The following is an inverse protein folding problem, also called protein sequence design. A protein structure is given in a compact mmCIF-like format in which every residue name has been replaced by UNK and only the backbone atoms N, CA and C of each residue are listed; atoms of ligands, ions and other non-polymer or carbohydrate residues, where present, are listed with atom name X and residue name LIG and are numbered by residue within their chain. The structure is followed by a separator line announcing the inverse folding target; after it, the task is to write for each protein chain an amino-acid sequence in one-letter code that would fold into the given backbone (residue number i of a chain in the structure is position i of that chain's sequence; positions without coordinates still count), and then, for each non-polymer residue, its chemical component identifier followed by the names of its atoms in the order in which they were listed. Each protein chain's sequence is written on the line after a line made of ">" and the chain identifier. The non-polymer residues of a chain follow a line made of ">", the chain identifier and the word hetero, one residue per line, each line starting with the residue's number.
data_IF_434717143269
#
_entry.id   IF_434717143269
#
_cell.length_a   1.000
_cell.length_b   1.000
_cell.length_c   1.000
_cell.angle_alpha   90.00
_cell.angle_beta   90.00
_cell.angle_gamma   90.00
#
_symmetry.space_group_name_H-M   'P 1'
#
loop_
_entity.id
_entity.type
_entity.pdbx_description
1 polymer ?
#
# COMPACT_ATOMS: atom_id res chain seq x y z
N UNK A 1 -36.52 -50.44 -24.63
CA UNK A 1 -35.05 -49.85 -25.28
C UNK A 1 -35.10 -48.66 -24.29
N UNK A 2 -34.13 -49.54 -23.57
CA UNK A 2 -34.01 -48.89 -21.65
C UNK A 2 -32.47 -48.33 -21.65
N UNK A 3 -32.39 -46.90 -21.44
CA UNK A 3 -31.45 -46.06 -21.51
C UNK A 3 -30.73 -46.15 -20.52
N UNK A 4 -29.10 -46.89 -20.26
CA UNK A 4 -28.76 -46.96 -19.26
C UNK A 4 -28.12 -45.58 -18.61
N UNK A 5 -28.26 -44.77 -17.81
CA UNK A 5 -27.91 -43.80 -16.89
C UNK A 5 -26.31 -44.02 -16.46
N UNK A 6 -25.04 -44.14 -16.88
CA UNK A 6 -23.91 -44.23 -16.33
C UNK A 6 -23.81 -43.18 -15.46
N UNK A 7 -23.71 -43.49 -14.00
CA UNK A 7 -23.28 -42.56 -12.75
C UNK A 7 -22.02 -42.28 -12.18
N UNK A 8 -21.29 -41.22 -12.89
CA UNK A 8 -19.92 -40.62 -12.57
C UNK A 8 -20.14 -40.37 -11.08
N UNK A 9 -18.84 -41.60 -10.28
CA UNK A 9 -18.63 -41.12 -9.00
C UNK A 9 -17.54 -40.16 -9.15
N UNK A 10 -17.44 -39.59 -7.41
CA UNK A 10 -16.93 -38.40 -6.84
C UNK A 10 -15.38 -39.16 -6.86
N UNK A 11 -14.84 -40.00 -6.66
CA UNK A 11 -13.51 -40.60 -6.96
C UNK A 11 -12.65 -40.22 -8.56
N UNK A 12 -13.43 -40.61 -9.70
CA UNK A 12 -12.88 -40.22 -10.75
C UNK A 12 -12.75 -38.50 -10.93
N UNK A 13 -13.54 -37.85 -10.43
CA UNK A 13 -12.46 -36.38 -10.66
C UNK A 13 -11.72 -35.82 -10.13
N UNK A 14 -11.41 -36.71 -8.82
CA UNK A 14 -9.93 -36.23 -7.65
C UNK A 14 -9.26 -36.44 -8.78
N UNK A 15 -9.11 -38.12 -9.80
CA UNK A 15 -8.02 -38.40 -10.21
C UNK A 15 -7.15 -37.25 -11.42
N UNK A 16 -8.46 -36.50 -12.24
CA UNK A 16 -7.74 -35.84 -13.07
C UNK A 16 -7.35 -34.40 -13.16
N UNK A 17 -8.01 -33.67 -11.49
CA UNK A 17 -7.15 -32.47 -11.59
C UNK A 17 -5.82 -32.48 -10.73
N UNK A 18 -5.28 -33.45 -10.34
CA UNK A 18 -3.63 -33.62 -10.01
C UNK A 18 -3.26 -34.03 -10.69
N UNK A 19 -3.46 -34.62 -12.26
CA UNK A 19 -2.19 -34.48 -12.66
C UNK A 19 -1.61 -33.12 -13.77
N UNK A 20 -3.26 -32.63 -13.79
CA UNK A 20 -3.02 -31.16 -14.94
C UNK A 20 -2.01 -30.29 -13.54
N UNK A 21 -2.35 -30.07 -12.44
CA UNK A 21 -1.82 -29.22 -11.64
C UNK A 21 0.12 -29.49 -11.18
N UNK A 22 0.01 -31.07 -11.49
CA UNK A 22 1.38 -31.43 -11.29
C UNK A 22 2.55 -30.72 -12.83
N UNK A 23 1.92 -30.61 -13.35
CA UNK A 23 2.45 -30.57 -14.93
C UNK A 23 2.67 -29.13 -14.99
N UNK A 24 1.73 -28.23 -14.85
CA UNK A 24 2.14 -26.77 -14.96
C UNK A 24 3.46 -26.53 -14.10
N UNK A 25 3.45 -26.97 -12.71
CA UNK A 25 4.46 -26.57 -11.53
C UNK A 25 6.09 -27.13 -12.23
N UNK A 26 5.73 -28.42 -12.54
CA UNK A 26 6.67 -28.91 -13.27
C UNK A 26 7.74 -27.86 -14.29
N UNK A 27 6.69 -27.23 -15.38
CA UNK A 27 7.09 -27.45 -16.45
C UNK A 27 7.66 -25.62 -16.19
N UNK A 28 7.09 -25.06 -15.35
CA UNK A 28 7.62 -23.82 -14.51
C UNK A 28 8.72 -23.82 -14.44
N UNK A 29 9.30 -24.75 -13.16
CA UNK A 29 10.37 -24.93 -12.81
C UNK A 29 12.08 -25.57 -13.56
N UNK A 30 11.60 -25.94 -14.79
CA UNK A 30 12.29 -26.75 -15.59
C UNK A 30 12.70 -26.00 -16.77
N UNK A 31 11.91 -24.77 -16.90
CA UNK A 31 12.11 -23.52 -17.56
C UNK A 31 12.86 -22.65 -16.73
N UNK A 32 13.09 -22.20 -15.78
CA UNK A 32 14.04 -21.49 -14.89
C UNK A 32 15.22 -22.42 -14.82
N UNK A 33 15.66 -23.25 -14.64
CA UNK A 33 16.76 -23.79 -14.72
C UNK A 33 17.62 -23.88 -16.00
N UNK A 34 17.02 -23.53 -16.80
CA UNK A 34 18.02 -23.40 -18.15
C UNK A 34 18.21 -22.11 -18.98
N UNK A 35 18.23 -20.76 -17.87
CA UNK A 35 17.94 -19.26 -17.92
C UNK A 35 19.65 -19.42 -17.50
N UNK A 36 20.42 -18.96 -18.76
CA UNK A 36 21.86 -19.39 -19.31
C UNK A 36 22.69 -18.08 -18.20
N UNK A 37 21.85 -16.77 -17.87
CA UNK A 37 22.36 -16.16 -16.79
C UNK A 37 22.12 -16.33 -15.07
N UNK A 38 20.72 -17.63 -15.20
CA UNK A 38 20.85 -17.92 -13.48
C UNK A 38 19.57 -17.53 -13.05
N UNK A 39 18.96 -17.20 -11.95
CA UNK A 39 17.97 -17.23 -11.23
C UNK A 39 18.28 -15.48 -10.68
N UNK A 40 17.57 -14.73 -10.85
CA UNK A 40 17.30 -13.56 -10.36
C UNK A 40 16.22 -13.49 -8.92
N UNK A 41 16.25 -13.99 -8.05
CA UNK A 41 15.91 -13.90 -6.53
C UNK A 41 15.13 -12.47 -5.91
N UNK A 42 14.02 -12.13 -5.86
CA UNK A 42 13.70 -11.13 -5.62
C UNK A 42 12.60 -11.26 -4.05
N UNK A 43 13.06 -10.56 -3.03
CA UNK A 43 12.83 -11.07 -1.65
C UNK A 43 11.39 -10.11 -1.68
N UNK A 44 10.11 -10.66 -1.12
CA UNK A 44 9.28 -9.67 -0.99
C UNK A 44 8.26 -9.74 0.15
N UNK A 45 8.39 -8.48 1.38
CA UNK A 45 8.51 -8.84 2.30
C UNK A 45 6.57 -8.12 2.58
N UNK A 46 5.28 -8.98 3.21
CA UNK A 46 4.70 -8.30 3.10
C UNK A 46 3.33 -8.79 4.35
N UNK A 47 2.34 -7.90 5.05
CA UNK A 47 1.99 -8.37 6.17
C UNK A 47 0.81 -9.35 5.74
N UNK A 48 0.74 -10.37 5.06
CA UNK A 48 -0.61 -10.95 4.70
C UNK A 48 -1.00 -11.72 5.83
N UNK A 49 -0.86 -11.38 7.10
CA UNK A 49 -1.74 -11.65 8.60
C UNK A 49 -1.26 -10.72 9.17
N UNK A 50 -2.15 -10.20 10.67
CA UNK A 50 -2.73 -9.72 11.38
C UNK A 50 -3.15 -8.50 11.25
N UNK A 51 -3.13 -7.38 12.04
CA UNK A 51 -4.28 -6.26 11.59
C UNK A 51 -3.56 -5.07 10.76
N UNK A 52 -2.35 -5.57 9.68
CA UNK A 52 -2.05 -4.65 8.67
C UNK A 52 -2.31 -5.89 7.74
N UNK A 53 -3.19 -7.14 7.66
CA UNK A 53 -3.42 -8.01 6.92
C UNK A 53 -4.22 -6.83 5.24
N UNK A 54 -4.81 -6.24 5.19
CA UNK A 54 -5.53 -4.98 4.33
C UNK A 54 -4.71 -4.68 3.01
N UNK A 55 -2.96 -4.89 3.58
CA UNK A 55 -2.35 -4.11 3.02
C UNK A 55 -1.99 -5.20 1.99
N UNK A 56 -2.11 -6.06 2.12
CA UNK A 56 -1.87 -7.45 1.38
C UNK A 56 -2.27 -8.87 0.58
N UNK A 57 -3.39 -7.40 1.14
CA UNK A 57 -4.93 -8.39 0.41
C UNK A 57 -5.13 -9.18 -1.32
N UNK A 58 -4.43 -7.91 -1.96
CA UNK A 58 -3.77 -8.44 -3.31
C UNK A 58 -2.95 -8.84 -3.72
N UNK A 59 -1.87 -9.36 -3.12
CA UNK A 59 -0.20 -10.05 -3.24
C UNK A 59 -0.37 -11.04 -3.98
N UNK A 60 -1.18 -12.09 -3.48
CA UNK A 60 -1.59 -13.29 -4.57
C UNK A 60 -1.53 -13.03 -5.72
N UNK A 61 -2.76 -12.12 -5.92
CA UNK A 61 -2.92 -11.94 -7.53
C UNK A 61 -1.85 -10.75 -8.01
N UNK A 62 -1.03 -9.75 -7.67
CA UNK A 62 0.03 -9.70 -8.14
C UNK A 62 1.13 -10.37 -8.40
N UNK A 63 1.07 -11.11 -7.37
CA UNK A 63 2.47 -12.25 -7.52
C UNK A 63 1.97 -12.86 -8.67
N UNK A 64 0.87 -13.43 -8.90
CA UNK A 64 0.54 -14.01 -9.76
C UNK A 64 0.59 -13.55 -11.10
N UNK A 65 0.43 -12.42 -11.31
CA UNK A 65 0.39 -11.80 -12.61
C UNK A 65 2.04 -11.48 -13.29
N UNK A 66 2.95 -11.04 -11.91
CA UNK A 66 4.09 -10.53 -12.08
C UNK A 66 4.91 -12.12 -12.35
N UNK A 67 4.51 -13.10 -11.96
CA UNK A 67 5.31 -14.37 -12.01
C UNK A 67 5.01 -14.45 -13.81
N UNK A 68 3.84 -14.54 -14.22
CA UNK A 68 3.46 -14.31 -16.04
C UNK A 68 4.58 -13.33 -16.24
N UNK A 69 3.98 -12.75 -16.28
CA UNK A 69 4.87 -11.27 -17.05
C UNK A 69 6.76 -11.79 -16.91
N UNK A 70 7.46 -12.80 -16.00
CA UNK A 70 8.68 -12.76 -16.15
C UNK A 70 8.69 -14.24 -16.11
N UNK A 71 7.69 -14.83 -16.98
CA UNK A 71 7.77 -16.36 -17.20
C UNK A 71 9.04 -17.07 -18.31
N UNK A 72 8.90 -16.31 -19.18
CA UNK A 72 10.08 -16.23 -19.92
C UNK A 72 11.37 -15.88 -19.64
N UNK A 73 11.52 -15.07 -18.20
CA UNK A 73 12.65 -14.42 -17.76
C UNK A 73 13.05 -12.96 -17.89
N UNK A 74 13.82 -12.47 -17.46
CA UNK A 74 14.22 -10.94 -17.97
C UNK A 74 15.54 -11.15 -18.95
N UNK A 75 15.44 -10.50 -20.04
CA UNK A 75 17.14 -10.38 -20.97
C UNK A 75 17.41 -8.99 -20.53
N UNK A 76 19.03 -9.62 -20.07
CA UNK A 76 20.02 -8.46 -19.49
C UNK A 76 21.41 -8.32 -20.84
N UNK A 77 21.69 -7.34 -21.16
CA UNK A 77 22.87 -7.33 -22.16
C UNK A 77 22.74 -8.87 -22.95
N UNK A 78 21.87 -9.49 -23.24
CA UNK A 78 21.47 -10.42 -24.80
C UNK A 78 21.71 -11.76 -23.85
N UNK A 79 21.34 -11.97 -22.16
CA UNK A 79 21.36 -12.67 -21.81
C UNK A 79 20.27 -12.93 -20.98
N UNK A 80 19.72 -14.36 -20.60
CA UNK A 80 18.25 -14.28 -20.14
C UNK A 80 18.25 -14.76 -18.71
N UNK A 81 18.01 -14.37 -17.34
CA UNK A 81 17.85 -14.31 -16.23
C UNK A 81 16.62 -14.82 -15.80
N UNK A 82 16.14 -16.27 -15.26
CA UNK A 82 14.74 -16.61 -14.56
C UNK A 82 14.44 -15.46 -13.70
N UNK A 83 13.19 -15.66 -13.02
CA UNK A 83 13.23 -14.58 -12.06
C UNK A 83 12.06 -15.38 -10.77
N UNK A 84 12.48 -15.42 -9.72
CA UNK A 84 11.85 -16.05 -8.58
C UNK A 84 11.36 -14.75 -7.34
N UNK A 85 10.41 -15.10 -7.13
CA UNK A 85 9.81 -13.98 -5.98
C UNK A 85 9.39 -14.76 -4.81
N UNK A 86 10.25 -14.46 -4.04
CA UNK A 86 10.40 -14.81 -2.15
C UNK A 86 9.57 -14.59 -1.92
N UNK A 87 8.60 -14.68 -1.05
CA UNK A 87 7.23 -13.80 -0.06
C UNK A 87 7.68 -14.39 1.23
N UNK A 88 7.21 -13.25 2.28
CA UNK A 88 8.06 -13.52 3.61
C UNK A 88 6.68 -12.76 4.62
N UNK A 89 5.78 -13.70 5.04
CA UNK A 89 4.79 -13.13 5.78
C UNK A 89 5.71 -12.33 7.42
N UNK A 90 5.46 -10.55 7.12
CA UNK A 90 5.91 -9.86 8.64
C UNK A 90 4.81 -9.96 10.05
N UNK A 91 3.63 -10.85 9.66
CA UNK A 91 2.54 -10.70 10.24
C UNK A 91 2.33 -9.59 11.22
N UNK A 92 2.54 -8.61 10.46
CA UNK A 92 2.04 -7.21 10.76
C UNK A 92 3.04 -6.97 11.96
N UNK A 93 4.26 -7.35 12.44
CA UNK A 93 5.06 -7.25 13.59
C UNK A 93 6.32 -6.96 13.06
N UNK A 94 6.98 -5.64 13.52
CA UNK A 94 8.61 -5.24 12.95
C UNK A 94 9.85 -5.79 13.40
N UNK A 95 9.31 -7.05 14.50
CA UNK A 95 10.73 -7.78 14.36
C UNK A 95 10.77 -8.82 13.69
N UNK A 96 9.33 -9.49 13.15
CA UNK A 96 9.00 -10.35 12.60
C UNK A 96 9.36 -10.18 11.39
N UNK A 97 9.07 -8.55 10.67
CA UNK A 97 9.92 -8.27 9.56
C UNK A 97 11.16 -7.83 9.23
N UNK A 98 11.91 -7.65 9.90
CA UNK A 98 13.32 -7.74 10.34
C UNK A 98 13.85 -9.01 10.22
N UNK A 99 13.31 -10.24 10.81
CA UNK A 99 13.47 -11.53 10.75
C UNK A 99 13.85 -12.07 9.73
N UNK A 100 12.42 -11.81 9.10
CA UNK A 100 12.76 -12.47 7.91
C UNK A 100 12.64 -11.81 6.51
N UNK A 101 13.15 -10.93 6.48
CA UNK A 101 14.15 -9.75 5.61
C UNK A 101 15.78 -10.22 5.93
N UNK A 102 15.96 -10.55 6.82
CA UNK A 102 17.36 -11.70 7.11
C UNK A 102 17.67 -12.77 6.57
N UNK A 103 16.52 -13.53 6.86
CA UNK A 103 16.22 -15.02 6.48
C UNK A 103 16.00 -14.88 4.70
N UNK A 104 15.73 -13.66 3.94
CA UNK A 104 15.56 -13.41 2.61
C UNK A 104 17.15 -12.91 2.32
N UNK A 105 17.71 -12.40 2.95
CA UNK A 105 18.97 -11.56 2.19
C UNK A 105 20.34 -12.74 2.75
N UNK A 106 20.17 -13.46 4.09
CA UNK A 106 21.50 -14.53 4.53
C UNK A 106 21.26 -15.81 4.13
N UNK A 107 19.60 -16.78 3.76
CA UNK A 107 19.73 -17.91 3.48
C UNK A 107 19.37 -17.74 1.94
N UNK A 108 18.11 -17.28 1.39
CA UNK A 108 17.73 -17.30 0.25
C UNK A 108 18.68 -16.52 -0.79
N UNK A 109 19.69 -15.42 -0.15
CA UNK A 109 20.73 -14.72 -1.01
C UNK A 109 19.91 -13.90 -2.31
N UNK A 110 18.67 -13.68 -1.56
CA UNK A 110 17.94 -12.21 -2.81
C UNK A 110 19.10 -11.10 -3.75
N UNK A 111 18.80 -11.03 -4.40
CA UNK A 111 19.50 -10.03 -5.55
C UNK A 111 18.82 -8.50 -5.27
N UNK A 112 17.40 -8.43 -4.96
CA UNK A 112 16.99 -7.19 -4.85
C UNK A 112 15.83 -7.37 -3.70
N UNK A 113 15.75 -6.65 -2.62
CA UNK A 113 14.34 -6.74 -1.89
C UNK A 113 13.06 -5.70 -2.37
N UNK A 114 11.94 -6.01 -2.08
CA UNK A 114 11.04 -5.00 -2.65
C UNK A 114 10.20 -5.15 -1.21
N UNK A 115 9.28 -4.32 -0.52
CA UNK A 115 8.71 -4.12 0.77
C UNK A 115 7.51 -3.43 0.56
N UNK A 116 6.43 -3.72 1.36
CA UNK A 116 5.07 -2.61 1.22
C UNK A 116 3.96 -3.12 2.11
N UNK A 117 4.16 -1.66 2.88
CA UNK A 117 3.11 -1.76 4.11
C UNK A 117 3.66 -0.53 4.76
N UNK A 118 3.19 -0.15 6.23
CA UNK A 118 3.28 0.92 7.00
C UNK A 118 4.73 1.15 7.68
N UNK A 119 4.86 2.27 8.14
CA UNK A 119 6.40 2.36 8.54
C UNK A 119 6.83 1.64 8.93
N UNK A 120 5.88 0.81 10.44
CA UNK A 120 6.31 -0.27 11.38
C UNK A 120 6.57 -1.88 10.96
N UNK A 121 6.38 -1.92 9.95
CA UNK A 121 7.16 -3.22 9.39
C UNK A 121 7.74 -3.01 7.51
N UNK A 122 7.49 -2.02 7.73
CA UNK A 122 8.63 -1.70 5.67
C UNK A 122 9.96 -0.82 6.13
N UNK A 123 10.18 0.04 7.70
CA UNK A 123 11.48 0.50 8.03
C UNK A 123 12.41 -0.74 8.35
N UNK A 124 11.78 -1.63 8.80
CA UNK A 124 12.79 -2.76 9.67
C UNK A 124 13.49 -3.33 8.14
N UNK A 125 12.55 -3.70 7.29
CA UNK A 125 13.13 -4.56 6.36
C UNK A 125 14.34 -3.44 5.46
N UNK A 126 13.62 -2.38 5.23
CA UNK A 126 14.85 -1.70 4.96
C UNK A 126 16.21 -1.67 5.30
N UNK A 127 16.18 -1.16 6.51
CA UNK A 127 17.10 -1.23 7.86
C UNK A 127 18.07 -2.26 7.46
N UNK A 128 17.29 -3.65 7.09
CA UNK A 128 18.16 -4.90 6.94
C UNK A 128 18.97 -4.78 5.26
N UNK A 129 18.27 -4.40 4.72
CA UNK A 129 18.69 -4.52 3.52
C UNK A 129 19.88 -3.44 3.48
N UNK A 130 19.89 -1.97 4.41
CA UNK A 130 21.00 -0.80 3.97
C UNK A 130 22.43 -1.53 4.51
N UNK A 131 21.74 -2.30 6.47
CA UNK A 131 23.21 -2.92 6.89
C UNK A 131 23.89 -3.80 6.10
N UNK A 132 22.89 -4.69 5.67
CA UNK A 132 23.41 -5.63 4.98
C UNK A 132 24.03 -5.44 3.27
N UNK A 133 23.96 -4.51 3.01
CA UNK A 133 24.54 -3.93 1.01
C UNK A 133 23.40 -4.16 0.49
N UNK A 134 22.12 -4.61 0.33
CA UNK A 134 20.94 -5.53 -0.50
C UNK A 134 19.80 -4.66 -0.66
N UNK A 135 20.46 -4.01 -2.36
CA UNK A 135 19.24 -3.22 -2.52
C UNK A 135 17.74 -3.00 -2.42
N UNK A 136 17.02 -2.50 -2.25
CA UNK A 136 15.85 -2.25 -1.63
C UNK A 136 14.66 -1.37 -2.02
N UNK A 137 13.55 -1.50 -2.59
CA UNK A 137 12.25 -0.20 -2.74
C UNK A 137 11.17 -0.90 -2.37
N UNK A 138 10.92 0.21 -1.29
CA UNK A 138 9.96 0.33 -0.22
C UNK A 138 8.77 1.32 -1.09
N UNK A 139 7.13 0.93 -0.72
CA UNK A 139 6.41 1.53 -0.58
C UNK A 139 5.42 2.00 0.21
N UNK A 140 4.28 2.65 0.33
CA UNK A 140 3.56 2.56 0.88
C UNK A 140 3.16 2.85 2.69
N UNK A 141 4.61 3.87 3.14
CA UNK A 141 4.39 4.45 4.12
C UNK A 141 4.69 5.97 3.73
N UNK A 142 4.22 7.19 4.58
CA UNK A 142 4.71 8.37 4.18
C UNK A 142 6.08 8.13 4.22
N UNK A 143 6.73 9.23 3.30
CA UNK A 143 8.23 9.28 3.03
C UNK A 143 9.34 9.82 4.45
N UNK A 144 8.56 10.93 4.69
CA UNK A 144 9.04 11.30 6.29
C UNK A 144 8.57 10.10 7.27
N UNK A 145 8.24 9.76 7.99
CA UNK A 145 8.51 8.36 8.17
C UNK A 145 8.91 7.09 8.33
N UNK A 146 8.90 6.86 7.24
CA UNK A 146 10.10 6.06 6.41
C UNK A 146 11.45 6.84 6.68
N UNK A 147 11.74 8.27 6.12
CA UNK A 147 13.37 8.73 5.79
C UNK A 147 13.54 9.08 6.94
N UNK A 148 12.86 9.62 8.24
CA UNK A 148 13.43 10.47 9.63
C UNK A 148 13.67 9.28 10.37
N UNK A 149 12.57 8.63 10.75
CA UNK A 149 12.67 7.17 11.86
C UNK A 149 13.86 6.57 11.55
N UNK A 150 14.22 6.57 10.18
CA UNK A 150 15.45 5.23 9.87
C UNK A 150 16.89 6.30 10.00
N UNK A 151 16.85 7.17 10.45
CA UNK A 151 17.70 8.26 10.60
C UNK A 151 18.55 8.86 9.48
N UNK A 152 17.64 9.00 8.29
CA UNK A 152 18.06 9.35 6.89
C UNK A 152 18.65 10.86 7.09
N UNK A 153 19.78 11.00 6.21
CA UNK A 153 20.23 12.67 6.24
C UNK A 153 19.51 13.41 5.41
N UNK A 154 19.06 14.41 5.18
CA UNK A 154 18.81 15.07 3.79
C UNK A 154 19.99 15.60 2.81
N UNK A 155 20.83 15.39 3.37
CA UNK A 155 22.04 15.96 2.14
C UNK A 155 22.63 14.46 1.56
N UNK A 156 22.50 13.25 2.41
CA UNK A 156 23.16 12.12 1.87
C UNK A 156 22.46 10.93 1.85
N UNK A 157 21.33 11.13 2.10
CA UNK A 157 19.95 9.53 1.87
C UNK A 157 20.80 8.36 2.63
N UNK A 158 20.55 7.08 2.10
CA UNK A 158 21.18 6.07 2.57
C UNK A 158 21.43 5.63 1.13
N UNK A 159 22.08 4.04 1.58
CA UNK A 159 23.20 3.79 0.18
C UNK A 159 22.12 3.13 -0.84
N UNK A 160 21.65 1.67 0.07
CA UNK A 160 21.31 0.74 -0.62
C UNK A 160 19.69 0.74 -0.32
N UNK A 161 19.31 1.80 0.18
CA UNK A 161 17.32 1.72 0.09
C UNK A 161 16.96 2.92 -0.82
N UNK A 162 15.44 2.47 -1.32
CA UNK A 162 15.12 3.72 -2.20
C UNK A 162 13.35 3.61 -1.62
N UNK A 163 12.57 4.72 -1.83
CA UNK A 163 11.44 4.71 -1.56
C UNK A 163 10.71 5.50 -2.16
N UNK A 164 9.38 5.27 -3.02
CA UNK A 164 8.49 5.99 -3.18
C UNK A 164 7.07 5.76 -2.79
N UNK A 165 6.53 6.86 -2.52
CA UNK A 165 5.40 7.26 -1.66
C UNK A 165 5.21 8.96 -1.43
N UNK A 166 4.03 9.37 -1.54
CA UNK A 166 3.60 10.13 -0.71
C UNK A 166 3.67 10.47 0.19
N UNK A 167 3.90 11.92 0.70
CA UNK A 167 4.22 12.53 2.12
C UNK A 167 3.02 13.67 2.82
N UNK A 168 3.58 13.80 3.81
CA UNK A 168 2.93 14.18 4.92
C UNK A 168 2.28 15.68 4.64
N UNK A 169 2.63 16.36 3.73
CA UNK A 169 2.53 18.01 3.22
C UNK A 169 1.81 17.37 2.08
N UNK A 170 1.33 16.18 1.22
CA UNK A 170 0.61 15.80 0.28
C UNK A 170 -0.94 15.50 0.99
N UNK A 171 -0.56 14.77 1.92
CA UNK A 171 -1.92 14.33 2.68
C UNK A 171 -3.05 15.24 3.58
N UNK A 172 -1.82 16.51 3.87
CA UNK A 172 -2.17 16.79 4.89
C UNK A 172 -2.94 18.35 3.44
N UNK A 173 -2.61 18.58 2.75
CA UNK A 173 -3.14 19.47 1.58
C UNK A 173 -4.19 18.64 1.19
N UNK A 174 -4.97 17.07 0.86
CA UNK A 174 -5.64 16.84 0.37
C UNK A 174 -7.03 16.31 0.87
N UNK A 175 -6.33 16.59 3.01
CA UNK A 175 -7.60 16.39 3.74
C UNK A 175 -8.04 18.04 3.58
N UNK A 176 -7.18 19.09 3.91
CA UNK A 176 -7.78 20.34 4.16
C UNK A 176 -8.37 20.89 2.29
N UNK A 177 -8.32 20.09 1.31
CA UNK A 177 -8.97 20.45 0.02
C UNK A 177 -10.33 19.82 0.35
N UNK A 178 -10.64 18.60 0.90
CA UNK A 178 -11.82 17.83 0.63
C UNK A 178 -12.86 18.36 1.89
N UNK A 179 -11.99 18.91 3.37
CA UNK A 179 -12.53 19.65 4.37
C UNK A 179 -13.39 20.87 3.68
N UNK A 180 -12.39 21.39 3.39
CA UNK A 180 -12.35 23.06 2.19
C UNK A 180 -13.88 22.88 1.96
N UNK A 181 -14.73 21.36 0.73
CA UNK A 181 -15.60 21.46 0.72
C UNK A 181 -17.15 21.40 1.32
N UNK A 182 -17.16 21.66 2.66
CA UNK A 182 -18.14 21.76 3.58
C UNK A 182 -18.33 22.63 4.64
N UNK A 183 -19.65 23.40 5.19
CA UNK A 183 -19.24 24.12 6.46
C UNK A 183 -19.61 23.42 7.20
N UNK A 184 -18.15 23.49 8.12
CA UNK A 184 -17.65 23.27 9.38
C UNK A 184 -17.35 24.56 10.19
N UNK A 185 -17.63 23.47 11.61
CA UNK A 185 -17.04 25.16 13.14
C UNK A 185 -15.17 25.01 12.74
N UNK A 186 -14.57 24.41 11.88
CA UNK A 186 -13.22 23.90 11.92
C UNK A 186 -12.66 23.52 12.29
N UNK A 187 -13.07 22.84 13.75
CA UNK A 187 -12.49 22.19 15.06
C UNK A 187 -12.74 20.45 14.45
N UNK A 188 -11.32 20.14 15.12
CA UNK A 188 -10.46 18.89 14.33
C UNK A 188 -10.26 18.12 15.56
N UNK A 189 -10.64 17.08 15.72
CA UNK A 189 -10.09 15.77 16.63
C UNK A 189 -8.81 14.78 15.90
N UNK A 190 -8.05 14.84 16.21
CA UNK A 190 -7.10 14.21 15.86
C UNK A 190 -6.57 12.38 16.76
N UNK A 191 -6.72 11.67 15.84
CA UNK A 191 -6.06 10.03 16.68
C UNK A 191 -5.44 9.44 15.65
N UNK A 192 -4.53 9.72 16.51
CA UNK A 192 -2.84 9.37 16.13
C UNK A 192 -2.35 8.31 17.24
N UNK A 193 -1.66 7.12 16.42
CA UNK A 193 -1.38 6.03 17.78
C UNK A 193 0.09 6.49 17.72
N UNK A 194 0.46 5.29 19.20
CA UNK A 194 1.78 5.56 19.29
C UNK A 194 2.50 4.99 18.05
N UNK A 195 2.78 4.91 17.16
CA UNK A 195 3.83 4.27 16.10
C UNK A 195 4.27 5.13 15.36
N UNK A 196 5.41 4.45 14.22
CA UNK A 196 5.49 5.41 13.34
C UNK A 196 5.05 6.49 12.63
N UNK A 197 3.65 6.41 12.02
CA UNK A 197 2.80 6.96 11.34
C UNK A 197 2.07 8.21 12.50
N UNK A 198 1.48 7.77 13.61
CA UNK A 198 0.80 8.70 14.40
C UNK A 198 1.61 9.29 14.97
N UNK A 199 3.58 9.09 15.18
CA UNK A 199 4.22 10.35 15.63
C UNK A 199 4.14 11.11 14.94
N UNK A 200 4.65 10.61 13.39
CA UNK A 200 4.84 11.75 12.15
C UNK A 200 3.53 13.02 12.38
N UNK A 201 2.44 12.13 12.20
CA UNK A 201 1.17 13.05 11.56
C UNK A 201 0.94 13.73 12.68
N UNK A 202 1.04 13.51 14.12
CA UNK A 202 0.77 14.24 15.38
C UNK A 202 2.03 15.48 15.86
N UNK A 203 2.70 15.12 14.90
CA UNK A 203 4.29 15.86 15.15
C UNK A 203 4.11 17.74 14.86
N UNK A 204 4.42 18.34 16.00
CA UNK A 204 4.35 19.69 15.72
C UNK A 204 4.43 20.26 14.61
N UNK A 205 5.73 19.93 14.43
CA UNK A 205 6.51 20.91 12.80
C UNK A 205 5.72 20.34 11.60
N UNK A 206 5.96 18.37 11.49
CA UNK A 206 6.14 18.10 10.41
C UNK A 206 4.81 17.36 9.64
N UNK A 207 3.41 17.41 11.03
CA UNK A 207 2.44 17.08 10.66
C UNK A 207 1.33 17.69 11.22
N UNK A 208 0.40 17.46 11.27
CA UNK A 208 -1.08 18.15 11.08
C UNK A 208 -1.46 19.16 12.14
N UNK A 209 -0.54 19.42 13.16
CA UNK A 209 -0.88 20.89 14.11
C UNK A 209 -0.61 21.86 13.56
N UNK A 210 0.02 22.20 12.70
CA UNK A 210 1.05 23.45 12.32
C UNK A 210 0.37 23.91 10.53
N UNK A 211 0.13 23.10 9.82
CA UNK A 211 -0.91 23.44 8.44
C UNK A 211 -2.36 23.89 9.08
N UNK A 212 -2.94 22.97 9.79
CA UNK A 212 -4.24 23.03 10.43
C UNK A 212 -4.07 24.45 10.69
N UNK A 213 -3.43 25.12 11.46
CA UNK A 213 -3.56 26.25 12.75
C UNK A 213 -3.04 27.35 11.25
N UNK A 214 -2.41 26.82 10.63
CA UNK A 214 -2.64 27.98 9.39
C UNK A 214 -3.35 28.05 8.59
N UNK A 215 -4.26 27.15 8.09
CA UNK A 215 -5.48 27.16 7.33
C UNK A 215 -6.84 27.82 8.21
N UNK A 216 -6.87 28.10 9.27
CA UNK A 216 -7.48 28.51 10.74
C UNK A 216 -8.57 27.24 11.14
N UNK A 217 -8.00 25.95 11.19
CA UNK A 217 -8.72 24.95 11.78
C UNK A 217 -7.87 25.06 13.18
N UNK A 218 -8.69 24.44 13.80
CA UNK A 218 -8.34 24.24 15.35
C UNK A 218 -8.88 22.73 15.60
N UNK A 219 -7.08 22.06 16.17
CA UNK A 219 -6.86 20.57 16.42
C UNK A 219 -7.22 20.68 18.00
N UNK A 220 -7.84 19.50 18.55
CA UNK A 220 -8.03 19.01 19.44
C UNK A 220 -6.92 17.32 19.28
N UNK A 221 -5.89 17.87 20.23
CA UNK A 221 -4.85 16.31 19.78
C UNK A 221 -5.04 15.81 21.39
N UNK A 222 -5.29 14.60 22.06
CA UNK A 222 -5.43 13.92 22.98
C UNK A 222 -4.06 13.02 23.51
N UNK A 223 -3.47 13.39 22.59
CA UNK A 223 -1.51 12.28 22.95
C UNK A 223 -1.70 11.22 21.84
N UNK A 224 -0.65 10.38 21.79
CA UNK A 224 -0.61 9.29 21.33
C UNK A 224 -1.13 8.23 22.07
N UNK A 225 -2.29 7.44 21.59
CA UNK A 225 -3.03 6.08 21.94
C UNK A 225 -2.34 4.66 21.49
N UNK A 226 -2.40 3.77 22.74
CA UNK A 226 -1.54 2.04 21.82
C UNK A 226 -2.59 1.91 21.21
N UNK A 227 -1.68 0.99 19.97
CA UNK A 227 -2.51 0.50 19.20
C UNK A 227 -3.08 -1.15 19.78
N UNK A 228 -4.69 -1.35 19.07
CA UNK A 228 -4.96 -2.29 19.86
C UNK A 228 -5.81 -1.85 21.29
N UNK A 229 -6.25 -0.64 21.26
CA UNK A 229 -7.09 -0.37 22.39
C UNK A 229 -8.38 -0.63 22.16
N UNK A 230 -9.22 -0.73 23.52
CA UNK A 230 -10.19 -1.23 23.13
C UNK A 230 -11.30 0.36 23.69
N UNK A 231 -10.41 0.75 24.45
CA UNK A 231 -11.45 2.25 25.10
C UNK A 231 -11.06 3.75 24.30
N UNK A 232 -11.70 4.28 23.90
CA UNK A 232 -11.70 5.68 23.18
C UNK A 232 -12.46 6.50 24.04
N UNK A 233 -12.99 6.13 25.46
CA UNK A 233 -14.09 7.11 25.79
C UNK A 233 -13.53 8.67 26.16
N UNK A 234 -12.28 8.40 27.10
CA UNK A 234 -11.66 9.81 26.79
C UNK A 234 -11.63 10.99 25.54
N UNK A 235 -10.86 10.20 24.64
CA UNK A 235 -11.16 11.13 22.96
C UNK A 235 -12.24 11.55 22.59
N UNK A 236 -12.95 10.86 22.46
CA UNK A 236 -14.60 11.12 22.44
C UNK A 236 -15.26 11.73 23.45
N UNK A 237 -14.77 12.01 24.66
CA UNK A 237 -15.15 12.93 25.60
C UNK A 237 -14.52 14.53 25.14
N UNK A 238 -13.34 14.24 25.27
CA UNK A 238 -12.79 15.43 24.76
C UNK A 238 -13.18 16.35 23.63
N UNK A 239 -13.42 15.38 22.33
CA UNK A 239 -13.76 15.74 21.09
C UNK A 239 -15.65 16.70 21.15
N UNK A 240 -15.87 15.57 22.15
CA UNK A 240 -17.29 16.33 22.49
C UNK A 240 -17.35 17.25 23.01
N UNK A 241 -16.84 18.02 24.30
CA UNK A 241 -16.48 19.33 24.78
C UNK A 241 -15.76 20.14 23.97
N UNK A 242 -15.01 20.10 22.89
CA UNK A 242 -14.39 20.70 21.74
C UNK A 242 -15.38 21.33 21.48
N UNK A 243 -16.85 20.77 20.82
CA UNK A 243 -17.05 20.96 19.77
C UNK A 243 -16.80 20.22 18.09
N UNK A 244 -15.73 19.29 18.13
CA UNK A 244 -15.26 18.78 16.89
C UNK A 244 -16.42 18.16 15.87
N UNK A 245 -16.63 18.76 14.69
CA UNK A 245 -16.92 18.31 13.48
C UNK A 245 -16.19 17.93 12.48
N UNK A 246 -15.02 17.56 12.80
CA UNK A 246 -14.04 16.76 11.90
C UNK A 246 -12.81 15.93 12.19
N UNK A 247 -13.29 14.63 12.05
CA UNK A 247 -12.34 13.80 13.02
C UNK A 247 -11.27 13.38 11.75
N UNK A 248 -9.52 13.23 12.17
CA UNK A 248 -8.92 12.80 11.26
C UNK A 248 -7.80 11.77 12.05
N UNK A 249 -6.97 11.37 11.76
CA UNK A 249 -6.02 10.81 11.65
C UNK A 249 -5.59 9.40 11.07
N UNK A 250 -5.08 8.19 11.55
CA UNK A 250 -4.02 7.62 10.99
C UNK A 250 -3.93 5.98 11.68
N UNK A 251 -5.25 5.71 12.15
CA UNK A 251 -5.95 4.55 12.50
C UNK A 251 -5.82 3.68 11.97
N UNK A 252 -5.29 2.03 12.44
CA UNK A 252 -5.43 0.47 11.98
C UNK A 252 -7.04 -0.07 12.14
N UNK A 253 -7.50 -0.81 11.17
CA UNK A 253 -8.84 -0.59 10.68
C UNK A 253 -9.56 -1.33 12.77
N UNK A 254 -8.97 -2.50 13.17
CA UNK A 254 -9.57 -2.44 14.31
C UNK A 254 -10.01 -1.20 15.17
N UNK A 255 -8.68 -0.68 15.57
CA UNK A 255 -9.10 0.58 16.16
C UNK A 255 -10.09 1.72 15.64
N UNK A 256 -9.91 2.04 14.38
CA UNK A 256 -10.99 2.73 13.95
C UNK A 256 -12.37 2.23 14.21
N UNK A 257 -12.59 1.13 14.02
CA UNK A 257 -14.27 -0.28 14.18
C UNK A 257 -14.39 0.62 15.57
N UNK A 258 -13.65 0.32 16.50
CA UNK A 258 -14.03 -0.22 18.00
C UNK A 258 -14.38 1.88 18.24
N UNK A 259 -13.56 2.96 17.53
CA UNK A 259 -13.82 4.43 18.15
C UNK A 259 -14.62 4.44 17.23
N UNK A 260 -15.14 4.13 16.16
CA UNK A 260 -16.53 4.41 15.51
C UNK A 260 -17.82 4.16 16.25
N UNK A 261 -18.00 2.86 16.85
CA UNK A 261 -18.89 2.43 17.50
C UNK A 261 -19.13 2.70 18.24
N UNK A 262 -17.70 3.48 19.40
CA UNK A 262 -17.81 4.10 20.94
C UNK A 262 -18.66 5.33 20.58
N UNK A 263 -17.85 5.87 19.45
CA UNK A 263 -18.49 7.24 19.38
C UNK A 263 -20.29 7.71 19.19
N UNK A 264 -20.80 5.95 17.99
CA UNK A 264 -22.10 6.03 18.05
C UNK A 264 -22.82 5.80 19.81
N UNK A 265 -22.30 4.80 20.29
CA UNK A 265 -23.23 4.99 21.37
C UNK A 265 -23.04 6.13 22.25
N UNK A 266 -22.04 6.91 22.14
CA UNK A 266 -21.50 7.99 23.12
C UNK A 266 -22.64 9.46 22.34
N UNK A 267 -23.21 9.03 21.39
CA UNK A 267 -23.90 10.09 20.51
C UNK A 267 -22.66 11.27 20.16
N UNK A 268 -21.71 10.82 19.84
CA UNK A 268 -20.82 11.65 19.23
C UNK A 268 -20.59 11.02 17.56
N UNK A 269 -20.95 12.66 16.73
CA UNK A 269 -21.64 12.53 15.44
C UNK A 269 -21.07 13.91 15.38
N UNK A 270 -19.54 13.37 14.19
CA UNK A 270 -18.79 14.55 13.51
C UNK A 270 -19.10 14.60 12.35
N UNK A 271 -19.16 16.52 11.23
CA UNK A 271 -19.97 16.13 9.95
C UNK A 271 -18.78 15.23 9.11
N UNK A 272 -17.06 15.77 9.55
CA UNK A 272 -16.41 14.45 8.20
C UNK A 272 -15.62 13.73 9.51
N UNK A 273 -15.23 12.72 8.85
CA UNK A 273 -14.53 11.73 9.61
C UNK A 273 -13.72 11.63 7.87
N UNK A 274 -11.82 11.77 8.07
CA UNK A 274 -11.16 11.75 7.05
C UNK A 274 -9.44 10.42 7.90
N UNK A 275 -9.81 9.70 7.66
CA UNK A 275 -8.84 8.65 8.18
C UNK A 275 -8.12 8.32 7.06
N UNK A 276 -6.73 8.16 7.22
CA UNK A 276 -5.98 7.02 6.80
C UNK A 276 -5.75 5.10 7.42
N UNK A 277 -5.07 4.64 6.92
CA UNK A 277 -5.19 3.46 6.74
C UNK A 277 -6.49 2.66 6.82
N UNK A 278 -7.07 2.59 8.08
CA UNK A 278 -8.62 2.28 8.37
C UNK A 278 -9.67 2.23 7.13
N UNK A 279 -9.65 3.43 6.25
CA UNK A 279 -10.30 4.10 5.67
C UNK A 279 -10.33 3.46 3.74
N UNK A 280 -9.10 2.94 3.74
CA UNK A 280 -8.56 2.58 2.70
C UNK A 280 -9.32 1.33 2.06
N UNK A 281 -9.70 0.11 2.94
CA UNK A 281 -9.60 -1.14 2.30
C UNK A 281 -11.02 -1.13 2.27
N UNK A 282 -11.68 -1.68 0.72
CA UNK A 282 -13.44 -1.92 1.01
C UNK A 282 -13.81 -2.75 2.50
N UNK A 283 -13.48 -3.95 2.22
CA UNK A 283 -13.62 -4.40 3.20
C UNK A 283 -13.87 -3.97 4.90
N UNK A 284 -13.48 -2.95 5.07
CA UNK A 284 -12.93 -2.28 6.35
C UNK A 284 -14.07 -1.77 6.74
N UNK A 285 -14.72 -1.11 5.42
CA UNK A 285 -15.76 -0.01 5.46
C UNK A 285 -17.04 -0.95 5.09
N UNK A 286 -17.15 -2.02 4.37
CA UNK A 286 -18.20 -2.90 4.57
C UNK A 286 -18.28 -3.67 5.92
N UNK A 287 -17.46 -3.98 6.39
CA UNK A 287 -18.20 -4.25 8.00
C UNK A 287 -18.40 -3.50 9.16
N UNK A 288 -18.39 -1.91 8.90
CA UNK A 288 -19.22 -1.04 9.34
C UNK A 288 -20.84 -0.94 8.89
N UNK A 289 -21.26 -1.48 8.21
CA UNK A 289 -22.63 -1.35 7.48
C UNK A 289 -22.65 -0.23 6.92
N UNK A 290 -24.12 0.11 7.02
CA UNK A 290 -24.54 1.74 6.51
C UNK A 290 -23.54 2.83 7.20
N UNK A 291 -22.89 2.50 8.64
CA UNK A 291 -22.05 3.56 8.78
C UNK A 291 -20.81 4.09 8.67
N UNK A 292 -20.50 3.13 7.07
CA UNK A 292 -19.44 3.14 6.46
C UNK A 292 -19.53 4.51 5.30
N UNK A 293 -20.43 4.97 5.43
CA UNK A 293 -21.14 6.18 4.28
C UNK A 293 -21.15 7.19 4.85
N UNK A 294 -20.21 7.88 3.57
CA UNK A 294 -19.41 8.97 3.51
C UNK A 294 -18.25 9.31 4.37
N UNK A 295 -17.41 8.14 5.04
CA UNK A 295 -16.37 8.07 5.77
C UNK A 295 -15.62 8.29 4.34
N UNK A 296 -13.85 8.97 4.63
CA UNK A 296 -13.42 9.57 3.70
C UNK A 296 -11.73 9.24 3.69
N UNK A 297 -11.16 9.40 3.13
CA UNK A 297 -9.67 8.81 3.28
C UNK A 297 -8.84 9.38 1.88
N UNK A 298 -7.10 9.24 2.42
CA UNK A 298 -6.22 9.76 0.96
C UNK A 298 -6.53 8.45 -0.39
N UNK A 299 -6.60 8.73 -1.60
CA UNK A 299 -6.27 7.59 -2.32
C UNK A 299 -5.50 8.20 -3.10
N UNK A 300 -4.63 7.11 -2.87
CA UNK A 300 -3.27 7.13 -3.85
C UNK A 300 -3.79 6.05 -5.55
N UNK A 301 -4.25 5.24 -5.40
CA UNK A 301 -4.83 4.58 -6.78
C UNK A 301 -5.73 4.12 -6.88
N UNK A 302 -6.62 4.13 -7.88
CA UNK A 302 -8.09 4.05 -8.13
C UNK A 302 -7.64 3.26 -10.09
N UNK A 303 -8.91 2.69 -10.13
CA UNK A 303 -8.70 2.04 -12.03
C UNK A 303 -8.91 3.23 -13.05
N UNK A 304 -9.60 4.45 -12.47
CA UNK A 304 -9.83 5.64 -13.06
C UNK A 304 -8.20 6.28 -13.00
N UNK A 305 -7.24 6.12 -12.20
CA UNK A 305 -5.66 6.79 -12.79
C UNK A 305 -5.26 6.24 -14.14
N UNK A 306 -4.77 7.61 -14.79
CA UNK A 306 -4.23 7.52 -16.32
C UNK A 306 -2.86 6.60 -16.37
N UNK A 307 -2.56 5.45 -15.50
CA UNK A 307 -1.10 5.47 -15.52
C UNK A 307 -1.11 3.96 -16.67
N UNK A 308 -0.15 3.43 -16.58
CA UNK A 308 -0.25 2.03 -17.41
C UNK A 308 0.96 1.08 -16.69
N UNK A 309 1.07 -0.01 -16.62
CA UNK A 309 2.43 -0.92 -16.37
C UNK A 309 3.10 -0.95 -17.69
N UNK A 310 4.75 -0.78 -16.82
CA UNK A 310 5.34 -0.66 -17.89
C UNK A 310 6.15 -2.23 -17.70
N UNK A 311 5.77 -3.33 -16.90
CA UNK A 311 5.84 -4.67 -17.71
C UNK A 311 5.00 -4.96 -18.32
N UNK A 312 3.99 -4.81 -18.61
CA UNK A 312 2.50 -5.45 -18.74
C UNK A 312 1.88 -4.84 -19.67
N UNK A 313 1.92 -3.33 -19.91
CA UNK A 313 1.16 -2.39 -20.45
C UNK A 313 -0.07 -2.51 -20.04
N UNK A 314 -0.70 -2.83 -19.20
CA UNK A 314 -2.10 -2.88 -18.72
C UNK A 314 -2.21 -1.61 -18.06
N UNK A 315 -3.41 -0.65 -18.56
CA UNK A 315 -3.92 0.26 -17.54
C UNK A 315 -4.47 0.07 -16.00
N UNK A 316 -4.59 0.73 -15.40
CA UNK A 316 -4.77 0.86 -13.68
C UNK A 316 -6.54 -0.35 -13.79
N UNK A 317 -7.24 0.65 -14.77
CA UNK A 317 -8.86 -0.51 -14.78
C UNK A 317 -8.38 -2.12 -15.16
N UNK A 318 -7.85 -2.11 -16.23
CA UNK A 318 -8.27 -3.29 -16.90
C UNK A 318 -6.87 -4.06 -15.26
N UNK A 319 -6.07 -4.09 -15.06
CA UNK A 319 -5.53 -4.06 -13.42
C UNK A 319 -6.58 -4.48 -12.41
N UNK A 320 -7.10 -3.72 -12.23
CA UNK A 320 -8.46 -3.71 -11.02
C UNK A 320 -9.39 -4.94 -11.52
N UNK A 321 -9.93 -4.75 -12.53
CA UNK A 321 -10.97 -5.49 -13.31
C UNK A 321 -10.57 -7.09 -13.10
N UNK A 322 -9.25 -7.16 -13.46
CA UNK A 322 -8.48 -8.84 -13.56
C UNK A 322 -8.65 -9.21 -12.31
N UNK A 323 -8.39 -8.09 -11.17
CA UNK A 323 -8.60 -8.51 -9.52
C UNK A 323 -9.81 -9.18 -9.11
N UNK A 324 -11.01 -8.51 -9.71
CA UNK A 324 -12.46 -8.67 -9.12
C UNK A 324 -12.69 -9.76 -10.49
N UNK A 325 -12.30 -10.31 -11.43
CA UNK A 325 -12.77 -11.26 -12.07
C UNK A 325 -11.95 -12.23 -11.70
N UNK A 326 -10.61 -12.32 -11.06
CA UNK A 326 -10.18 -13.31 -10.61
C UNK A 326 -10.48 -13.95 -8.68
N UNK A 327 -11.31 -12.79 -8.05
CA UNK A 327 -11.16 -13.08 -6.53
C UNK A 327 -12.55 -12.84 -6.31
N UNK A 328 -13.29 -12.05 -7.31
CA UNK A 328 -15.21 -11.59 -7.19
C UNK A 328 -15.12 -10.39 -5.90
N UNK A 329 -13.92 -9.90 -5.51
CA UNK A 329 -13.98 -8.69 -4.84
C UNK A 329 -13.50 -7.37 -5.31
N UNK A 330 -14.19 -6.23 -4.41
CA UNK A 330 -13.49 -5.48 -5.08
C UNK A 330 -12.19 -4.96 -5.44
N UNK A 331 -11.67 -4.00 -6.15
CA UNK A 331 -9.97 -3.65 -5.86
C UNK A 331 -9.48 -2.99 -4.63
N UNK A 332 -8.71 -3.06 -4.57
CA UNK A 332 -8.19 -2.08 -3.13
C UNK A 332 -6.80 -1.29 -4.01
N UNK A 333 -6.29 -0.14 -2.77
CA UNK A 333 -5.62 0.28 -3.54
C UNK A 333 -4.00 0.31 -3.37
N UNK A 334 -3.57 -0.65 -2.99
CA UNK A 334 -2.22 -1.56 -2.86
C UNK A 334 -1.67 -2.06 -4.27
N UNK A 335 -2.66 -2.53 -4.80
CA UNK A 335 -2.64 -3.68 -6.14
C UNK A 335 -1.77 -2.38 -6.64
N UNK A 336 -1.92 -1.16 -7.32
CA UNK A 336 -0.94 -0.40 -7.92
C UNK A 336 0.53 -0.13 -7.15
N UNK A 337 0.57 -0.09 -6.32
CA UNK A 337 1.95 0.07 -5.38
C UNK A 337 2.68 -1.04 -5.42
N UNK A 338 1.85 -2.33 -4.98
CA UNK A 338 2.63 -3.22 -4.94
C UNK A 338 3.21 -3.91 -6.39
N UNK A 339 2.28 -3.86 -7.44
CA UNK A 339 2.67 -4.05 -8.99
C UNK A 339 3.80 -3.07 -9.35
N UNK A 340 3.57 -1.97 -8.90
CA UNK A 340 4.82 -0.57 -9.05
C UNK A 340 6.08 -1.00 -8.80
N UNK A 341 6.29 -1.59 -7.40
CA UNK A 341 7.36 -2.09 -6.69
C UNK A 341 8.10 -3.73 -7.72
N UNK A 342 7.24 -3.53 -8.53
CA UNK A 342 8.03 -5.01 -9.35
C UNK A 342 7.94 -4.46 -10.94
N UNK A 343 7.42 -2.86 -11.28
CA UNK A 343 8.07 -2.23 -12.76
C UNK A 343 9.09 -1.92 -12.25
N UNK A 344 9.51 -1.19 -11.22
CA UNK A 344 11.06 -0.54 -10.37
C UNK A 344 11.94 -1.40 -10.30
N UNK A 345 11.62 -2.61 -9.77
CA UNK A 345 12.70 -3.61 -9.89
C UNK A 345 12.96 -4.83 -11.09
N UNK A 346 12.24 -4.37 -12.18
CA UNK A 346 12.05 -5.11 -13.23
C UNK A 346 12.97 -4.24 -14.31
N UNK A 347 12.83 -2.56 -13.86
CA UNK A 347 13.79 -1.51 -15.00
C UNK A 347 15.12 -1.06 -14.25
N UNK A 348 14.92 -1.67 -12.98
CA UNK A 348 16.60 -1.64 -12.39
C UNK A 348 17.70 -2.72 -12.78
N UNK A 349 16.47 -3.59 -12.56
CA UNK A 349 18.03 -4.84 -12.67
C UNK A 349 18.37 -5.10 -14.38
N UNK A 350 17.23 -4.61 -15.46
CA UNK A 350 17.96 -4.60 -16.80
C UNK A 350 18.67 -3.44 -16.91
N UNK A 351 19.08 -2.33 -16.54
CA UNK A 351 19.58 -1.12 -16.02
C UNK A 351 20.92 -1.62 -15.63
N UNK A 352 21.49 -2.08 -14.30
CA UNK A 352 22.39 -2.64 -13.75
C UNK A 352 23.49 -3.52 -14.84
N UNK A 353 22.79 -4.28 -15.87
CA UNK A 353 23.63 -4.96 -16.81
C UNK A 353 24.37 -5.89 -16.25
N UNK A 354 23.87 -6.32 -14.76
CA UNK A 354 24.73 -7.66 -13.91
C UNK A 354 23.46 -7.60 -12.90
N UNK A 355 22.49 -8.35 -12.70
CA UNK A 355 22.04 -8.09 -11.65
C UNK A 355 21.88 -8.99 -10.45
N UNK A 356 23.25 -9.60 -10.66
CA UNK A 356 23.94 -10.57 -9.39
C UNK A 356 24.68 -9.41 -8.79
N UNK A 357 25.08 -8.43 -9.51
CA UNK A 357 25.88 -7.44 -8.31
C UNK A 357 24.84 -6.71 -8.20
N UNK A 358 25.02 -6.23 -6.40
CA UNK A 358 24.15 -5.05 -5.75
C UNK A 358 24.71 -3.94 -5.97
N UNK A 359 26.09 -3.69 -6.07
CA UNK A 359 26.74 -1.94 -6.66
C UNK A 359 25.80 -1.75 -7.55
N UNK A 360 25.57 -2.42 -8.83
CA UNK A 360 25.33 -1.94 -9.85
C UNK A 360 23.87 -1.98 -10.12
N UNK A 361 22.66 -2.47 -9.31
CA UNK A 361 21.39 -2.45 -8.96
C UNK A 361 21.11 -1.35 -8.17
N UNK A 362 22.31 -1.20 -6.99
CA UNK A 362 22.24 0.37 -6.60
C UNK A 362 22.21 1.84 -7.27
N UNK A 363 23.29 0.89 -7.79
CA UNK A 363 23.56 2.67 -9.37
C UNK A 363 22.26 2.73 -10.23
N UNK A 364 22.05 1.58 -10.55
CA UNK A 364 20.49 1.49 -11.63
C UNK A 364 19.54 2.15 -10.70
N UNK A 365 19.26 1.63 -9.36
CA UNK A 365 18.13 2.22 -8.63
C UNK A 365 18.57 4.06 -8.80
N UNK A 366 19.53 4.19 -8.35
CA UNK A 366 19.91 5.71 -7.92
C UNK A 366 19.60 6.30 -9.49
N UNK A 367 19.92 5.54 -10.39
CA UNK A 367 19.14 6.93 -11.46
C UNK A 367 17.88 6.29 -12.44
N UNK A 368 17.10 5.82 -11.29
CA UNK A 368 15.62 5.35 -12.02
C UNK A 368 14.58 7.27 -11.86
N UNK A 369 14.52 6.87 -13.15
CA UNK A 369 13.15 7.51 -14.39
C UNK A 369 12.35 7.40 -15.01
N UNK A 370 11.12 6.52 -14.42
CA UNK A 370 10.18 6.10 -15.33
C UNK A 370 8.71 6.32 -15.03
N UNK A 371 7.57 5.62 -15.80
CA UNK A 371 6.53 6.05 -15.41
C UNK A 371 6.13 4.03 -14.92
N UNK A 372 5.35 4.43 -14.40
CA UNK A 372 4.69 3.39 -13.22
C UNK A 372 3.08 3.73 -13.39
N UNK A 373 2.36 2.03 -13.22
CA UNK A 373 0.85 2.17 -12.91
C UNK A 373 0.50 3.12 -11.77
N UNK A 374 1.44 3.51 -11.15
CA UNK A 374 1.39 4.85 -9.81
C UNK A 374 1.75 6.04 -10.11
N UNK A 375 2.06 6.21 -11.59
CA UNK A 375 2.30 7.41 -12.05
C UNK A 375 4.45 7.60 -12.10
N UNK A 376 4.95 8.89 -12.17
CA UNK A 376 6.56 8.84 -12.55
C UNK A 376 7.31 8.18 -10.77
N UNK A 377 7.87 7.35 -10.94
CA UNK A 377 9.22 7.77 -10.07
C UNK A 377 10.38 7.97 -10.50
N UNK A 378 10.94 8.63 -9.81
CA UNK A 378 12.00 9.35 -9.99
C UNK A 378 12.85 9.99 -8.61
N UNK A 379 13.88 9.13 -8.60
CA UNK A 379 14.83 8.79 -7.07
C UNK A 379 15.52 10.35 -7.31
N UNK A 380 15.64 11.29 -8.59
CA UNK A 380 16.93 11.94 -8.53
C UNK A 380 16.04 13.32 -8.34
N UNK A 381 14.90 13.40 -8.38
CA UNK A 381 13.81 14.49 -8.47
C UNK A 381 13.19 14.59 -7.08
N UNK A 382 13.28 14.00 -5.98
CA UNK A 382 12.68 13.95 -4.83
C UNK A 382 12.85 14.86 -3.57
N UNK A 383 11.89 14.70 -2.79
CA UNK A 383 12.03 15.88 -1.72
C UNK A 383 13.40 15.75 -0.92
N UNK A 384 13.62 14.71 -0.67
CA UNK A 384 15.05 14.30 0.01
C UNK A 384 15.52 12.95 -0.78
N UNK A 385 16.89 12.66 -1.11
CA UNK A 385 17.55 11.53 -1.67
C UNK A 385 17.19 10.48 -1.54
N UNK A 386 17.19 9.34 -2.45
CA UNK A 386 16.57 7.82 -2.18
C UNK A 386 14.93 7.72 -2.11
N UNK A 387 14.27 8.85 -2.23
CA UNK A 387 13.03 8.94 -2.21
C UNK A 387 12.52 9.75 -3.55
N UNK A 388 10.98 9.18 -4.00
CA UNK A 388 10.13 9.16 -5.11
C UNK A 388 8.97 10.04 -4.58
N UNK A 389 8.43 11.17 -4.71
CA UNK A 389 7.07 11.33 -4.59
C UNK A 389 5.91 11.15 -5.77
N UNK A 390 4.74 10.24 -5.23
CA UNK A 390 3.83 9.43 -5.83
C UNK A 390 2.74 10.84 -5.90
N UNK A 391 1.87 10.64 -7.27
CA UNK A 391 0.56 11.12 -6.58
C UNK A 391 -0.55 11.08 -5.76
N UNK A 392 -1.35 11.79 -5.13
CA UNK A 392 -2.26 11.76 -4.35
C UNK A 392 -3.59 12.62 -4.50
N UNK A 393 -4.58 11.72 -4.26
CA UNK A 393 -5.60 12.58 -4.65
C UNK A 393 -6.62 12.25 -2.91
N UNK A 394 -8.05 13.00 -2.72
CA UNK A 394 -8.66 12.53 -1.41
C UNK A 394 -9.92 11.36 -2.52
N UNK A 395 -10.84 10.91 -1.20
CA UNK A 395 -11.88 9.90 -1.77
C UNK A 395 -13.24 10.13 -0.74
N UNK A 396 -14.31 9.46 -1.10
CA UNK A 396 -14.91 9.48 0.33
C UNK A 396 -15.98 8.17 -0.58
N UNK A 397 -16.27 6.95 0.11
CA UNK A 397 -17.14 5.95 0.17
C UNK A 397 -18.36 6.33 0.26
N UNK A 398 -19.44 5.86 -0.93
CA UNK A 398 -20.84 6.19 -1.43
C UNK A 398 -21.27 4.60 -1.28
N UNK A 399 -22.62 4.31 -0.48
CA UNK A 399 -23.14 3.55 -0.89
C UNK A 399 -23.87 3.26 -2.35
N UNK A 400 -23.45 2.28 -2.52
CA UNK A 400 -24.63 1.94 -4.23
C UNK A 400 -23.42 1.73 -5.22
N UNK A 401 -23.86 1.04 -6.21
CA UNK A 401 -22.48 0.76 -7.60
C UNK A 401 -22.71 -1.18 -7.42
N UNK A 402 -21.58 -1.38 -7.95
CA UNK A 402 -21.36 -2.55 -8.31
C UNK A 402 -21.58 -3.45 -7.00
N UNK A 403 -20.79 -2.93 -6.20
CA UNK A 403 -20.50 -3.56 -4.78
C UNK A 403 -21.01 -2.11 -3.66
N UNK A 404 -21.08 -3.10 -2.67
CA UNK A 404 -21.99 -2.31 -1.36
C UNK A 404 -21.22 -0.99 -1.52
N UNK A 405 -19.93 -0.54 -1.28
CA UNK A 405 -19.38 1.35 -1.45
C UNK A 405 -19.12 1.38 -2.32
N UNK A 406 -18.72 2.72 -3.20
CA UNK A 406 -17.54 2.68 -4.36
C UNK A 406 -16.97 3.76 -3.68
N UNK A 407 -15.71 4.06 -4.09
CA UNK A 407 -14.97 5.00 -3.40
C UNK A 407 -14.58 5.78 -4.71
N UNK A 408 -15.62 7.11 -4.37
CA UNK A 408 -15.53 8.59 -4.91
C UNK A 408 -14.62 9.66 -4.96
N UNK A 409 -13.70 9.52 -6.16
CA UNK A 409 -12.65 10.91 -5.55
C UNK A 409 -13.59 12.34 -5.42
N UNK A 410 -13.01 13.13 -4.66
CA UNK A 410 -13.57 14.32 -4.41
C UNK A 410 -12.51 15.58 -4.06
N UNK A 411 -11.21 15.16 -4.28
CA UNK A 411 -10.50 16.37 -4.53
C UNK A 411 -9.10 15.60 -5.35
N UNK A 412 -8.54 16.28 -6.13
CA UNK A 412 -7.73 15.86 -6.94
C UNK A 412 -6.47 17.03 -7.09
N UNK A 413 -6.40 18.52 -5.88
CA UNK A 413 -5.49 19.33 -6.31
C UNK A 413 -4.10 18.71 -6.34
N UNK A 414 -3.19 17.30 -6.00
CA UNK A 414 -2.36 16.45 -5.42
C UNK A 414 -2.09 16.10 -7.00
N UNK A 415 -3.37 15.86 -7.92
CA UNK A 415 -2.89 14.96 -9.14
C UNK A 415 -4.39 15.44 -10.53
N UNK A 416 -4.33 16.70 -10.97
CA UNK A 416 -4.99 16.92 -11.47
C UNK A 416 -5.63 15.69 -13.21
N UNK A 417 -4.40 15.33 -12.87
CA UNK A 417 -4.97 14.34 -14.03
C UNK A 417 -6.25 13.18 -13.54
N UNK A 418 -6.13 13.17 -12.25
CA UNK A 418 -7.07 12.26 -11.89
C UNK A 418 -8.49 12.55 -12.19
N UNK A 419 -9.51 11.74 -12.70
CA UNK A 419 -10.52 12.60 -12.44
C UNK A 419 -11.52 12.58 -11.77
N UNK A 420 -12.34 13.58 -11.07
CA UNK A 420 -13.04 13.77 -10.24
C UNK A 420 -14.63 13.07 -10.02
N UNK A 421 -15.01 12.17 -9.24
CA UNK A 421 -15.87 11.46 -9.26
C UNK A 421 -17.13 12.48 -9.01
N UNK A 422 -17.16 12.95 -7.89
CA UNK A 422 -17.90 13.74 -7.24
C UNK A 422 -17.32 14.80 -6.08
N UNK A 423 -18.33 14.77 -5.35
CA UNK A 423 -17.73 16.46 -4.26
C UNK A 423 -18.03 15.77 -3.25
N UNK A 424 -17.24 16.48 -1.76
CA UNK A 424 -17.81 15.79 -0.20
C UNK A 424 -19.22 15.62 0.24
N UNK A 425 -19.96 15.23 0.77
CA UNK A 425 -20.97 15.63 1.25
C UNK A 425 -20.98 14.75 3.09
N UNK A 426 -21.52 15.67 3.57
CA UNK A 426 -21.34 14.85 4.92
C UNK A 426 -21.91 13.78 5.81
N UNK A 427 -21.46 13.83 6.90
CA UNK A 427 -21.79 12.27 7.40
C UNK A 427 -23.49 12.12 8.19
N UNK A 428 -23.61 13.24 8.39
CA UNK A 428 -25.04 13.78 8.56
C UNK A 428 -25.62 14.98 8.39
#
# INVERSE_FOLDING_TARGET
>A
MTKRITTITRRGLLKSGVASATLISSLSFTRLAHAAGGVIKIGFVSPKTGPLAGFAESDDYIINGINAVFAEGIEIDGTTYGVEVIVKDSQSNPNRAADVAAELILNDEVNLMVVSSTPETTNPVSDQCEINGVPCISTVAPWQPWFFTRGGKPDTGFEYTYHFFWGLEDVIGTFLEMWGQLDTSKSVGGMFPNDGDGNAWGDAELGFPKPLAGAGYSLTDTGRYQNMTDDFTAQISAFKNANVDIITGVMIPPDFTTFWNQSAQQGFAPKIVTTAKATLFPVTVEALGDAGHNLSSEVWWTPNHPFQSSISSMSAKQVADGYTEATGRQWTQPIGFAHALFEVAADALKRSGDPMDYDKVRDALAETDMNTIVGPVNFKSGPVPNVSKTPLVGGQWRLGGDFKYEMVVTANGGAPNVPLGGKMESIS
#
